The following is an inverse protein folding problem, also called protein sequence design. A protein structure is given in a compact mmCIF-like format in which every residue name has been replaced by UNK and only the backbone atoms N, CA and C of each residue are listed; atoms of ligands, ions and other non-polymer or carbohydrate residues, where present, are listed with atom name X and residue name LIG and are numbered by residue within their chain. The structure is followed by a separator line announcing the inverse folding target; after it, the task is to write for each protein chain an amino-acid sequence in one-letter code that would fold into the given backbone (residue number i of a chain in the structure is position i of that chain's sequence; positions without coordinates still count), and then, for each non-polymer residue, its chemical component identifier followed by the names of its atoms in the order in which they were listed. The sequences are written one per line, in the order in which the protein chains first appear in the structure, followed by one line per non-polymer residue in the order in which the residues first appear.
data_IF_432237882713
#
_entry.id   IF_432237882713
#
_cell.length_a   1.000
_cell.length_b   1.000
_cell.length_c   1.000
_cell.angle_alpha   90.00
_cell.angle_beta   90.00
_cell.angle_gamma   90.00
#
_symmetry.space_group_name_H-M   'P 1'
#
loop_
_entity.id
_entity.type
_entity.pdbx_description
1 polymer ?
#
# COMPACT_ATOMS: atom_id res chain seq x y z
N UNK A 1 -12.54 1.37 -5.04
CA UNK A 1 -11.41 1.90 -5.79
C UNK A 1 -11.29 3.34 -4.86
N UNK A 2 -12.21 3.64 -4.61
CA UNK A 2 -11.64 5.17 -3.74
C UNK A 2 -10.85 4.86 -2.65
N UNK A 3 -10.48 4.01 -1.93
CA UNK A 3 -9.26 3.64 -1.07
C UNK A 3 -8.04 3.88 -1.73
N UNK A 4 -8.22 2.81 -3.05
CA UNK A 4 -6.34 3.12 -3.85
C UNK A 4 -6.10 4.24 -4.06
N UNK A 5 -7.49 5.11 -4.60
CA UNK A 5 -7.24 6.47 -5.49
C UNK A 5 -6.61 7.63 -3.81
N UNK A 6 -7.32 7.10 -3.16
CA UNK A 6 -7.01 7.79 -1.81
C UNK A 6 -5.39 7.64 -1.51
N UNK A 7 -4.65 6.69 -1.64
CA UNK A 7 -3.48 6.01 -1.66
C UNK A 7 -2.78 6.61 -2.19
N UNK A 8 -2.95 6.51 -3.66
CA UNK A 8 -1.92 7.41 -5.04
C UNK A 8 -2.18 9.01 -4.32
N UNK A 9 -3.41 9.61 -4.25
CA UNK A 9 -3.20 10.54 -3.72
C UNK A 9 -2.40 11.10 -2.89
N UNK A 10 -1.88 10.56 -1.92
CA UNK A 10 -1.35 10.54 -0.47
C UNK A 10 0.30 10.53 -1.14
N UNK A 11 0.60 9.70 -1.50
CA UNK A 11 1.90 9.63 -2.24
C UNK A 11 2.28 10.55 -3.16
N UNK A 12 1.51 11.20 -4.13
CA UNK A 12 1.75 12.25 -4.89
C UNK A 12 1.94 13.73 -3.90
N UNK A 13 1.17 13.68 -2.98
CA UNK A 13 1.21 14.73 -1.86
C UNK A 13 2.20 14.31 -0.74
N UNK A 14 3.89 13.73 -1.45
CA UNK A 14 4.95 13.52 -0.41
C UNK A 14 4.72 12.30 0.70
N UNK A 15 3.63 11.38 0.89
CA UNK A 15 3.61 10.79 1.82
C UNK A 15 3.64 9.56 1.54
N UNK A 16 4.17 8.81 0.89
CA UNK A 16 4.61 7.39 0.63
C UNK A 16 4.10 6.06 2.11
N UNK A 17 4.91 6.38 3.32
CA UNK A 17 4.98 5.90 4.07
C UNK A 17 3.52 6.12 4.82
N UNK A 18 2.80 6.73 4.61
CA UNK A 18 1.63 6.54 5.17
C UNK A 18 0.54 6.42 4.23
N UNK A 19 0.75 6.45 2.66
CA UNK A 19 0.14 5.45 1.48
C UNK A 19 0.30 3.96 1.98
N UNK A 20 1.20 3.85 2.29
CA UNK A 20 1.25 2.07 2.96
C UNK A 20 0.66 2.01 3.72
N UNK A 21 0.97 2.44 4.81
CA UNK A 21 -0.15 2.13 6.10
C UNK A 21 -1.03 2.28 5.78
N UNK A 22 -1.54 3.02 5.27
CA UNK A 22 -3.11 3.00 4.64
C UNK A 22 -3.73 1.85 3.85
N UNK A 23 -2.77 1.49 2.92
CA UNK A 23 -3.46 0.29 2.06
C UNK A 23 -3.16 -1.09 2.80
N UNK A 24 -2.11 -1.25 3.97
CA UNK A 24 -2.07 -2.07 5.01
C UNK A 24 -3.33 -2.40 6.02
N UNK A 25 -3.63 -1.14 6.63
CA UNK A 25 -4.93 -1.35 7.08
C UNK A 25 -6.36 -1.58 6.14
N UNK A 26 -6.35 -1.10 5.15
CA UNK A 26 -7.08 -1.83 4.02
C UNK A 26 -7.34 -3.41 3.82
N UNK A 27 -5.95 -3.74 3.63
CA UNK A 27 -6.06 -5.33 3.36
C UNK A 27 -6.47 -6.36 4.62
N UNK A 28 -5.61 -4.99 5.86
CA UNK A 28 -5.90 -6.35 6.70
C UNK A 28 -7.68 -5.82 7.28
N UNK A 29 -8.46 -5.23 6.96
CA UNK A 29 -9.97 -4.82 7.26
C UNK A 29 -10.93 -5.98 6.17
N UNK A 30 -10.16 -6.11 4.97
CA UNK A 30 -10.91 -6.45 3.79
C UNK A 30 -10.23 -8.14 3.21
N UNK A 31 -9.56 -8.85 3.96
CA UNK A 31 -8.69 -10.22 3.33
C UNK A 31 -9.57 -10.73 2.23
N UNK A 32 -10.92 -11.02 2.11
CA UNK A 32 -11.84 -11.90 1.15
C UNK A 32 -11.61 -11.09 -0.13
N UNK A 33 -11.65 -9.50 0.05
CA UNK A 33 -11.30 -8.90 -1.65
C UNK A 33 -9.73 -9.37 -2.06
N UNK A 34 -9.02 -9.87 -1.44
CA UNK A 34 -7.41 -9.89 -1.91
C UNK A 34 -8.10 -11.52 -3.09
N UNK A 35 -7.67 -11.09 -4.34
CA UNK A 35 -7.19 -12.27 -5.32
C UNK A 35 -6.55 -13.58 -4.70
N UNK A 36 -6.88 -14.81 -5.09
CA UNK A 36 -6.44 -15.82 -3.97
C UNK A 36 -5.60 -16.65 -5.48
N UNK A 37 -4.63 -15.91 -5.93
CA UNK A 37 -3.45 -16.55 -6.50
C UNK A 37 -2.16 -15.87 -5.96
N UNK A 38 -0.89 -16.51 -6.12
CA UNK A 38 0.46 -16.94 -5.94
C UNK A 38 0.61 -15.68 -5.62
N UNK A 39 0.46 -14.61 -6.94
CA UNK A 39 1.02 -13.28 -6.78
C UNK A 39 0.65 -12.28 -5.95
N UNK A 40 -0.48 -12.56 -5.52
CA UNK A 40 -1.52 -11.23 -5.22
C UNK A 40 -0.84 -11.95 -3.60
N UNK A 41 -1.30 -12.93 -3.61
CA UNK A 41 -0.91 -13.52 -1.74
C UNK A 41 0.68 -12.91 -1.62
N UNK A 42 1.52 -13.10 -2.43
CA UNK A 42 2.93 -12.15 -2.29
C UNK A 42 3.29 -11.14 -2.15
N UNK A 43 2.20 -10.37 -2.97
CA UNK A 43 2.22 -8.64 -3.09
C UNK A 43 1.44 -8.14 -1.77
N UNK A 44 0.31 -8.85 -1.21
CA UNK A 44 -0.02 -8.07 -0.58
C UNK A 44 0.38 -8.33 1.12
N UNK A 45 1.17 -9.80 0.94
CA UNK A 45 2.16 -10.05 1.89
C UNK A 45 3.35 -9.42 2.47
N UNK A 46 4.02 -8.80 1.38
CA UNK A 46 4.67 -7.55 1.90
C UNK A 46 4.62 -6.48 2.21
N UNK A 47 2.85 -6.08 1.54
CA UNK A 47 2.69 -4.58 2.03
C UNK A 47 1.85 -4.93 3.98
N UNK A 48 1.53 -6.14 4.46
CA UNK A 48 0.92 -6.73 5.85
C UNK A 48 2.34 -6.47 6.80
N UNK A 49 3.27 -7.49 6.26
CA UNK A 49 4.58 -7.03 7.03
C UNK A 49 5.32 -6.02 7.01
N UNK A 50 4.82 -4.72 5.82
CA UNK A 50 5.92 -3.30 5.83
C UNK A 50 5.35 -3.01 7.29
N UNK A 51 6.49 -2.44 7.92
CA UNK A 51 6.17 -1.74 9.58
C UNK A 51 5.25 -0.57 9.39
N UNK A 52 4.48 -0.29 10.24
CA UNK A 52 3.48 0.94 10.08
C UNK A 52 4.13 1.87 10.69
N UNK A 53 4.42 2.43 9.66
CA UNK A 53 5.17 4.29 9.23
C UNK A 53 4.81 5.21 9.08
N UNK A 54 4.90 6.07 9.32
CA UNK A 54 4.41 7.78 8.96
C UNK A 54 5.87 8.40 8.22
N UNK A 55 5.17 9.38 7.18
CA UNK A 55 5.75 10.38 7.01
C UNK A 55 6.60 11.66 8.13
N UNK A 56 5.86 11.25 8.58
CA UNK A 56 5.80 12.75 9.73
C UNK A 56 7.04 11.89 10.94
N UNK A 57 7.17 11.17 11.00
CA UNK A 57 8.00 9.85 12.27
C UNK A 57 9.26 9.06 11.51
N UNK A 58 9.27 9.26 10.36
CA UNK A 58 9.93 8.15 9.68
C UNK A 58 10.58 8.45 8.32
N UNK A 59 10.66 9.54 7.94
CA UNK A 59 10.82 9.72 7.09
C UNK A 59 12.53 10.08 6.25
N UNK A 60 13.52 10.01 7.63
CA UNK A 60 14.73 10.24 7.89
C UNK A 60 15.45 9.23 7.96
N UNK A 61 14.76 8.54 8.47
CA UNK A 61 14.95 6.76 8.67
C UNK A 61 14.87 5.43 7.47
N UNK A 62 13.35 5.82 6.86
CA UNK A 62 13.11 4.82 5.83
C UNK A 62 12.34 5.76 4.57
N UNK A 63 13.55 6.19 3.40
CA UNK A 63 12.98 6.10 2.36
C UNK A 63 12.39 5.41 1.46
N UNK A 64 11.23 5.57 0.69
CA UNK A 64 10.44 5.00 -0.43
C UNK A 64 10.46 5.74 -1.42
N UNK A 65 11.16 5.61 -2.23
CA UNK A 65 10.66 6.24 -3.46
C UNK A 65 9.44 6.34 -4.18
N UNK A 66 9.25 7.84 -4.50
CA UNK A 66 7.50 8.17 -4.60
C UNK A 66 6.87 6.92 -6.09
N UNK A 67 7.72 6.76 -7.15
CA UNK A 67 7.34 5.69 -7.95
C UNK A 67 7.27 4.25 -7.69
N UNK A 68 7.61 4.12 -6.75
CA UNK A 68 7.90 2.62 -6.39
C UNK A 68 6.63 2.30 -5.54
N UNK A 69 6.38 3.24 -4.41
CA UNK A 69 4.89 3.39 -3.77
C UNK A 69 4.21 3.39 -4.52
N UNK A 70 3.88 4.18 -5.75
CA UNK A 70 2.85 4.34 -6.87
C UNK A 70 2.61 3.13 -7.56
N UNK A 71 3.67 2.43 -7.75
CA UNK A 71 3.83 0.49 -8.71
C UNK A 71 3.17 0.29 -7.34
N UNK A 72 3.61 -0.26 -6.42
CA UNK A 72 3.12 -0.79 -4.96
C UNK A 72 1.54 -0.39 -5.14
N UNK A 73 1.34 0.25 -4.96
CA UNK A 73 0.02 0.37 -5.14
C UNK A 73 -0.91 0.33 -5.97
N UNK A 74 -0.60 0.74 -7.17
CA UNK A 74 -1.41 0.18 -8.99
C UNK A 74 -1.30 -1.38 -8.74
N UNK A 75 0.04 -2.46 -8.62
CA UNK A 75 -0.30 -3.74 -8.08
C UNK A 75 -1.08 -4.14 -7.08
N UNK A 76 -1.41 -3.43 -6.05
CA UNK A 76 -2.69 -4.12 -4.78
C UNK A 76 -3.86 -3.88 -5.53
N UNK A 77 -3.77 -2.61 -6.66
CA UNK A 77 -5.16 -2.54 -6.99
C UNK A 77 -5.65 -3.86 -8.13
N UNK A 78 -4.69 -4.20 -8.42
CA UNK A 78 -4.62 -5.58 -9.81
C UNK A 78 -5.13 -6.66 -8.86
N UNK A 79 -4.51 -6.62 -7.80
CA UNK A 79 -4.88 -7.85 -6.59
C UNK A 79 -6.13 -7.72 -6.12
N UNK A 80 -7.03 -6.82 -6.43
CA UNK A 80 -8.57 -6.82 -5.65
C UNK A 80 -9.06 -7.35 -6.77
N UNK A 81 -10.10 -8.67 -5.75
CA UNK A 81 -11.68 -8.87 -6.34
C UNK A 81 -12.52 -7.50 -6.59
N UNK A 82 -12.34 -7.02 -7.53
CA UNK A 82 -13.41 -5.63 -7.84
C UNK A 82 -14.55 -5.93 -8.84
#
# INVERSE_FOLDING_TARGET
MEEIEYALKLVRMGKPLTAINFIKQFLKNNPDKIENNEECKAISNIILHFPSLNDESWRYFVHIEKDDAEILIEKIKECLRI
#
